data_IF_653158625371
#
_entry.id   IF_653158625371
#
_cell.length_a   1.000
_cell.length_b   1.000
_cell.length_c   1.000
_cell.angle_alpha   90.00
_cell.angle_beta   90.00
_cell.angle_gamma   90.00
#
_symmetry.space_group_name_H-M   'P 1'
#
loop_
_entity.id
_entity.type
_entity.pdbx_description
1 polymer ?
#
# COMPACT_ATOMS: atom_id res chain seq x y z
N UNK A 1 -22.68 14.99 15.72
CA UNK A 1 -22.62 14.49 14.46
C UNK A 1 -24.21 13.60 14.45
N UNK A 2 -24.90 13.32 14.91
CA UNK A 2 -25.36 12.45 14.21
C UNK A 2 -25.48 11.79 13.13
N UNK A 3 -25.89 10.36 12.70
CA UNK A 3 -25.34 9.50 11.89
C UNK A 3 -26.65 9.90 10.44
N UNK A 4 -27.35 11.09 10.51
CA UNK A 4 -28.14 11.60 9.44
C UNK A 4 -27.72 12.37 8.73
N UNK A 5 -26.48 13.46 9.27
CA UNK A 5 -25.54 14.51 8.49
C UNK A 5 -24.61 14.13 7.68
N UNK A 6 -24.31 12.84 7.95
CA UNK A 6 -23.37 12.04 6.74
C UNK A 6 -23.69 12.29 5.20
N UNK A 7 -24.88 11.89 5.26
CA UNK A 7 -25.10 11.39 3.68
C UNK A 7 -26.25 12.12 2.88
N UNK A 8 -25.60 13.81 3.26
CA UNK A 8 -26.42 15.23 2.91
C UNK A 8 -26.04 15.00 1.34
N UNK A 9 -26.70 16.03 0.53
CA UNK A 9 -26.20 16.05 -1.11
C UNK A 9 -25.34 17.14 -1.23
N UNK A 10 -24.53 17.82 -0.34
CA UNK A 10 -23.66 18.91 -0.05
C UNK A 10 -22.45 17.65 0.61
N UNK A 11 -22.28 16.46 1.39
CA UNK A 11 -21.27 15.34 1.32
C UNK A 11 -21.08 15.27 0.12
N UNK A 12 -21.61 14.44 -0.91
CA UNK A 12 -21.38 14.35 -1.78
C UNK A 12 -20.88 15.02 -3.03
N UNK A 13 -20.81 15.78 -2.53
CA UNK A 13 -21.33 17.58 -4.05
C UNK A 13 -19.78 17.77 -3.39
N UNK A 14 -19.11 17.52 -2.01
CA UNK A 14 -17.70 18.70 -1.32
C UNK A 14 -16.87 17.75 -1.14
N UNK A 15 -16.73 16.68 -0.56
CA UNK A 15 -16.02 15.62 0.07
C UNK A 15 -15.12 14.92 -1.19
N UNK A 16 -13.49 15.72 -0.89
CA UNK A 16 -13.23 14.72 -1.44
C UNK A 16 -12.43 13.13 -1.54
N UNK A 17 -13.64 12.36 -1.38
CA UNK A 17 -13.82 10.76 -1.31
C UNK A 17 -14.41 10.95 -3.06
N UNK A 18 -15.49 11.87 -3.32
CA UNK A 18 -16.47 11.39 -4.41
C UNK A 18 -15.74 12.59 -5.60
N UNK A 19 -15.11 14.31 -5.01
CA UNK A 19 -14.56 15.00 -6.17
C UNK A 19 -13.23 14.72 -6.64
N UNK A 20 -12.27 14.05 -5.75
CA UNK A 20 -11.19 13.48 -6.90
C UNK A 20 -11.16 11.98 -7.63
N UNK A 21 -11.93 11.34 -7.52
CA UNK A 21 -12.32 10.18 -8.42
C UNK A 21 -11.46 10.09 -9.45
N UNK A 22 -11.74 11.36 -10.23
CA UNK A 22 -10.90 11.09 -12.01
C UNK A 22 -9.73 11.47 -11.76
N UNK A 23 -8.93 12.09 -10.62
CA UNK A 23 -7.27 11.95 -10.36
C UNK A 23 -6.82 10.61 -9.73
N UNK A 24 -8.12 10.03 -9.10
CA UNK A 24 -7.53 8.69 -8.54
C UNK A 24 -7.75 7.43 -9.83
N UNK A 25 -8.57 7.59 -10.97
CA UNK A 25 -8.44 6.56 -12.06
C UNK A 25 -7.86 6.79 -13.06
N UNK A 26 -7.41 8.46 -12.98
CA UNK A 26 -6.46 8.37 -13.88
C UNK A 26 -5.03 7.90 -13.20
N UNK A 27 -4.54 8.00 -12.14
CA UNK A 27 -3.89 7.38 -11.72
C UNK A 27 -3.76 6.07 -12.07
N UNK A 28 -4.30 5.27 -11.26
CA UNK A 28 -4.30 3.70 -11.50
C UNK A 28 -4.39 3.20 -12.38
N UNK A 29 -4.58 3.89 -13.90
CA UNK A 29 -4.87 3.43 -15.40
C UNK A 29 -3.51 2.41 -15.12
N UNK A 30 -2.33 2.12 -14.59
CA UNK A 30 -1.35 1.21 -14.67
C UNK A 30 -1.46 -0.25 -13.97
N UNK A 31 -2.82 0.03 -13.29
CA UNK A 31 -2.98 -1.38 -12.27
C UNK A 31 -3.97 -2.02 -13.30
N UNK A 32 -4.53 -1.57 -14.66
CA UNK A 32 -5.25 -2.32 -15.61
C UNK A 32 -4.73 -3.33 -16.14
N UNK A 33 -3.35 -2.93 -16.05
CA UNK A 33 -2.15 -4.15 -16.68
C UNK A 33 -1.97 -5.58 -15.61
N UNK A 34 -2.65 -5.25 -14.87
CA UNK A 34 -2.51 -6.50 -13.87
C UNK A 34 -3.93 -6.77 -13.70
N UNK A 35 -5.22 -6.41 -14.51
CA UNK A 35 -6.47 -6.54 -14.50
C UNK A 35 -7.32 -6.39 -13.02
N UNK A 36 -6.65 -5.26 -12.27
CA UNK A 36 -7.48 -4.54 -11.28
C UNK A 36 -7.97 -3.21 -12.16
N UNK A 37 -9.62 -3.02 -11.53
CA UNK A 37 -10.18 -1.99 -12.13
C UNK A 37 -10.78 -1.56 -10.77
N UNK A 38 -10.70 -2.01 -9.60
CA UNK A 38 -11.10 -1.08 -8.50
C UNK A 38 -9.62 -0.94 -7.41
N UNK A 39 -9.54 0.54 -7.05
CA UNK A 39 -8.98 0.42 -6.06
C UNK A 39 -9.47 1.79 -4.83
N UNK A 40 -9.14 1.63 -3.47
CA UNK A 40 -9.35 2.46 -2.63
C UNK A 40 -8.20 2.97 -1.79
N UNK A 41 -8.00 4.25 -1.63
CA UNK A 41 -7.41 4.31 -0.15
C UNK A 41 -8.03 4.96 1.11
N UNK A 42 -7.83 3.87 2.12
CA UNK A 42 -8.81 4.24 3.36
C UNK A 42 -8.06 4.64 4.73
N UNK A 43 -7.61 5.63 5.12
CA UNK A 43 -7.08 5.99 6.49
C UNK A 43 -8.32 6.32 7.47
N UNK A 44 -7.81 5.14 8.51
CA UNK A 44 -8.70 5.22 9.71
C UNK A 44 -8.07 5.60 10.71
N UNK A 45 -8.39 6.53 11.55
CA UNK A 45 -7.58 7.39 12.76
C UNK A 45 -8.41 6.68 14.27
N UNK A 46 -8.06 6.44 15.57
CA UNK A 46 -7.96 6.05 16.30
C UNK A 46 -9.23 6.90 16.99
N UNK A 47 -9.47 8.46 16.76
CA UNK A 47 -10.61 9.02 16.31
C UNK A 47 -11.85 9.03 16.01
N UNK A 48 -11.78 7.51 15.21
CA UNK A 48 -12.98 7.03 14.77
C UNK A 48 -13.27 7.78 13.36
N UNK A 49 -12.42 8.84 12.83
CA UNK A 49 -12.45 9.84 11.92
C UNK A 49 -11.48 9.11 10.59
N UNK A 50 -11.87 9.51 9.38
CA UNK A 50 -11.03 9.26 8.16
C UNK A 50 -11.32 9.40 7.13
N UNK A 51 -10.25 9.52 6.29
CA UNK A 51 -10.57 9.59 4.78
C UNK A 51 -10.84 8.69 4.38
N UNK A 52 -10.98 8.96 2.68
CA UNK A 52 -11.33 7.74 1.61
C UNK A 52 -11.15 8.57 -0.10
N UNK A 53 -10.45 7.58 -0.38
CA UNK A 53 -10.45 8.48 -1.94
C UNK A 53 -10.62 6.78 -3.15
N UNK A 54 -11.38 6.75 -3.95
CA UNK A 54 -11.55 5.52 -5.01
C UNK A 54 -11.72 5.89 -5.95
N UNK A 55 -11.70 4.69 -7.15
CA UNK A 55 -11.79 4.58 -8.22
C UNK A 55 -13.29 5.01 -8.71
N UNK A 56 -14.23 4.21 -7.75
CA UNK A 56 -15.29 3.65 -7.92
C UNK A 56 -16.24 4.41 -7.23
N UNK A 57 -17.07 5.93 -7.57
CA UNK A 57 -17.89 6.60 -7.51
C UNK A 57 -19.32 5.91 -6.82
N UNK A 58 -20.08 4.82 -8.23
CA UNK A 58 -21.16 4.28 -7.91
C UNK A 58 -20.95 3.08 -6.62
N UNK A 59 -19.90 2.81 -6.65
CA UNK A 59 -19.78 1.54 -5.46
C UNK A 59 -19.47 2.09 -3.87
N UNK A 60 -18.95 3.12 -3.88
CA UNK A 60 -18.88 3.75 -2.74
C UNK A 60 -19.80 4.56 -2.14
N UNK A 61 -20.50 5.08 -3.49
CA UNK A 61 -22.25 5.83 -3.02
C UNK A 61 -22.76 4.94 -2.08
N UNK A 62 -23.08 3.76 -2.82
CA UNK A 62 -24.00 2.29 -2.47
C UNK A 62 -23.58 2.17 -1.37
N UNK A 63 -21.55 2.05 -0.72
CA UNK A 63 -21.42 0.84 -0.05
C UNK A 63 -21.78 2.04 1.41
N UNK A 64 -22.11 3.31 1.15
CA UNK A 64 -22.59 4.64 2.14
C UNK A 64 -23.86 4.64 2.49
N UNK A 65 -24.69 4.90 1.53
CA UNK A 65 -26.00 4.35 1.53
C UNK A 65 -26.51 3.64 2.01
N UNK A 66 -26.15 2.22 1.66
CA UNK A 66 -26.67 0.99 2.16
C UNK A 66 -26.07 0.50 3.45
N UNK A 67 -25.10 1.27 4.42
CA UNK A 67 -24.49 0.81 5.54
C UNK A 67 -23.72 0.40 5.56
N UNK A 68 -23.12 -0.36 4.30
CA UNK A 68 -22.26 -1.51 4.46
C UNK A 68 -20.96 -1.50 5.09
N UNK A 69 -21.25 -0.73 5.72
CA UNK A 69 -19.65 -0.31 6.37
C UNK A 69 -20.14 -0.95 8.46
N UNK A 70 -21.05 -1.03 8.33
CA UNK A 70 -20.98 -1.69 9.64
C UNK A 70 -21.11 -2.92 9.64
N UNK A 71 -21.07 -3.66 8.64
CA UNK A 71 -20.93 -5.26 8.20
C UNK A 71 -19.40 -5.30 7.72
N UNK A 72 -18.51 -4.61 7.18
CA UNK A 72 -17.19 -4.38 6.55
C UNK A 72 -16.25 -4.69 7.56
N UNK A 73 -15.27 -5.73 7.51
CA UNK A 73 -14.21 -6.37 8.26
C UNK A 73 -13.00 -5.10 8.77
N UNK A 74 -13.39 -4.43 7.62
CA UNK A 74 -12.13 -3.22 7.76
C UNK A 74 -12.32 -2.01 8.55
N UNK A 75 -14.04 -1.93 8.61
CA UNK A 75 -14.28 -1.10 9.35
C UNK A 75 -14.23 -1.42 11.05
N UNK A 76 -14.01 -2.31 11.47
CA UNK A 76 -14.23 -2.53 12.84
C UNK A 76 -12.57 -1.73 13.20
N UNK A 77 -12.56 -2.15 14.87
CA UNK A 77 -11.58 -1.46 15.15
C UNK A 77 -9.68 -1.99 14.56
N UNK A 78 -9.78 -0.85 13.76
CA UNK A 78 -8.33 -0.33 12.78
C UNK A 78 -7.28 -0.84 13.76
N UNK A 79 -7.43 -0.72 15.61
CA UNK A 79 -6.41 -1.36 16.27
C UNK A 79 -5.85 -2.89 16.34
N UNK A 80 -6.71 -3.28 15.83
CA UNK A 80 -6.75 -5.18 16.07
C UNK A 80 -5.88 -5.61 14.98
N UNK A 81 -5.56 -4.57 13.60
CA UNK A 81 -4.91 -4.73 12.51
C UNK A 81 -3.38 -5.07 12.60
N UNK A 82 -2.57 -5.81 12.20
CA UNK A 82 -1.10 -6.07 12.01
C UNK A 82 -0.89 -5.24 11.11
N UNK A 83 0.10 -4.35 10.68
CA UNK A 83 0.73 -4.24 9.15
C UNK A 83 0.48 -5.45 8.19
N UNK A 84 0.33 -5.79 7.22
CA UNK A 84 0.41 -7.19 6.48
C UNK A 84 -0.59 -7.05 5.07
N UNK A 85 -1.20 -7.89 4.16
CA UNK A 85 -2.21 -8.15 3.21
C UNK A 85 -3.34 -9.31 4.17
N UNK A 86 -4.30 -9.06 2.89
CA UNK A 86 -5.01 -10.10 3.56
C UNK A 86 -6.26 -10.34 1.69
N UNK A 87 -5.84 -11.64 0.97
CA UNK A 87 -6.62 -12.09 0.31
C UNK A 87 -8.46 -12.00 0.43
N UNK A 88 -9.12 -11.34 -0.37
CA UNK A 88 -11.08 -10.89 0.08
C UNK A 88 -11.43 -12.53 -0.23
N UNK A 89 -10.58 -13.24 -1.05
CA UNK A 89 -11.47 -14.77 -0.93
C UNK A 89 -11.44 -15.49 0.78
N UNK A 90 -10.72 -15.09 1.45
CA UNK A 90 -10.54 -15.71 3.16
C UNK A 90 -11.24 -14.91 3.44
N UNK A 91 -12.23 -13.71 3.24
CA UNK A 91 -13.42 -12.75 3.56
C UNK A 91 -14.73 -12.75 3.10
N UNK A 92 -14.81 -14.03 2.17
CA UNK A 92 -15.90 -14.29 1.15
C UNK A 92 -17.35 -14.46 1.67
N UNK A 93 -17.05 -14.63 3.20
CA UNK A 93 -18.82 -14.48 3.65
C UNK A 93 -19.24 -13.36 4.15
N UNK A 94 -18.48 -12.05 3.82
CA UNK A 94 -18.85 -11.25 4.59
C UNK A 94 -20.34 -10.09 3.24
N UNK A 95 -21.16 -9.73 3.55
CA UNK A 95 -21.99 -9.37 2.64
C UNK A 95 -21.57 -8.09 2.14
N UNK A 96 -20.39 -7.76 2.31
CA UNK A 96 -20.15 -6.62 1.33
C UNK A 96 -19.28 -7.17 0.02
N UNK A 97 -18.69 -8.32 -0.30
CA UNK A 97 -18.16 -8.44 -1.02
C UNK A 97 -19.13 -8.95 -2.17
N UNK A 98 -20.13 -9.96 -1.98
CA UNK A 98 -21.43 -10.19 -2.18
C UNK A 98 -22.09 -9.22 -3.16
N UNK A 99 -22.07 -7.91 -2.59
CA UNK A 99 -22.52 -6.46 -3.47
C UNK A 99 -21.56 -5.97 -3.62
N UNK A 100 -20.50 -5.77 -3.07
CA UNK A 100 -19.24 -5.62 -4.87
C UNK A 100 -19.50 -5.94 -5.59
N UNK A 101 -19.42 -7.60 -5.86
CA UNK A 101 -19.86 -8.05 -7.17
C UNK A 101 -20.40 -7.23 -8.25
N UNK A 102 -21.51 -7.00 -7.88
CA UNK A 102 -22.74 -6.77 -8.71
C UNK A 102 -22.10 -4.80 -9.60
N UNK A 103 -20.85 -4.43 -8.66
CA UNK A 103 -20.37 -3.12 -9.51
C UNK A 103 -18.68 -3.68 -10.26
N UNK A 104 -19.24 -4.97 -10.29
CA UNK A 104 -17.62 -5.64 -10.72
C UNK A 104 -16.36 -5.65 -10.44
N UNK A 105 -16.39 -5.28 -8.77
CA UNK A 105 -15.00 -5.82 -7.80
C UNK A 105 -15.78 -7.40 -6.79
N UNK A 106 -14.91 -8.38 -7.29
CA UNK A 106 -15.14 -9.72 -6.93
C UNK A 106 -13.83 -10.28 -6.22
N UNK A 107 -13.11 -10.59 -7.16
CA UNK A 107 -11.65 -10.38 -6.46
C UNK A 107 -10.88 -9.51 -5.97
N UNK A 108 -9.43 -9.54 -4.88
CA UNK A 108 -8.86 -9.12 -4.48
C UNK A 108 -8.30 -9.17 -3.42
N UNK A 109 -7.56 -7.42 -2.93
CA UNK A 109 -6.69 -7.96 -1.99
C UNK A 109 -6.45 -6.58 -1.17
N UNK A 110 -6.41 -6.75 0.02
CA UNK A 110 -6.17 -5.51 0.77
C UNK A 110 -4.96 -5.17 1.45
N UNK A 111 -3.83 -4.23 1.29
CA UNK A 111 -2.73 -3.89 1.94
C UNK A 111 -3.14 -2.91 3.27
N UNK A 112 -2.48 -3.70 4.33
CA UNK A 112 -2.61 -2.61 5.59
C UNK A 112 -1.40 -1.83 5.46
N UNK A 113 -1.45 -0.78 6.47
CA UNK A 113 0.01 -0.37 7.06
C UNK A 113 -0.46 0.20 8.06
N UNK A 114 -0.25 -0.46 9.60
CA UNK A 114 -0.20 0.03 10.75
C UNK A 114 0.69 1.15 11.06
N UNK A 115 0.05 2.55 11.63
CA UNK A 115 0.67 3.62 11.84
C UNK A 115 0.67 3.65 13.32
N UNK A 116 1.60 4.88 14.17
CA UNK A 116 0.73 5.43 15.89
C UNK A 116 -0.56 5.32 16.16
N UNK A 117 -1.19 6.51 15.03
CA UNK A 117 -2.74 7.05 15.18
C UNK A 117 -3.40 6.64 14.04
N UNK A 118 -3.19 5.64 13.43
CA UNK A 118 -3.93 5.17 12.19
C UNK A 118 -3.58 4.51 11.37
N UNK A 119 -4.27 3.89 10.67
CA UNK A 119 -4.12 2.51 9.96
C UNK A 119 -5.06 3.05 8.50
N UNK A 120 -3.74 2.61 7.60
CA UNK A 120 -4.36 2.60 6.07
C UNK A 120 -4.43 1.49 5.89
N UNK A 121 -5.35 1.70 4.80
CA UNK A 121 -6.11 0.12 3.88
C UNK A 121 -5.92 0.91 2.10
N UNK A 122 -5.11 -0.55 1.72
CA UNK A 122 -5.26 0.22 0.00
C UNK A 122 -5.78 -1.04 -0.42
N UNK A 123 -6.93 -0.97 -1.42
CA UNK A 123 -8.15 -2.32 -1.54
C UNK A 123 -7.74 -2.14 -3.34
N UNK A 124 -7.36 -3.65 -3.31
CA UNK A 124 -7.13 -3.72 -5.06
C UNK A 124 -8.16 -4.56 -5.57
N UNK A 125 -8.80 -4.69 -6.51
CA UNK A 125 -10.03 -5.51 -7.04
C UNK A 125 -10.08 -5.33 -8.50
N UNK A 126 -10.31 -6.47 -8.41
CA UNK A 126 -10.72 -7.03 -10.19
C UNK A 126 -12.48 -7.16 -10.19
N UNK A 127 -12.59 -7.17 -11.74
CA UNK A 127 -14.04 -7.80 -11.85
C UNK A 127 -13.60 -9.56 -12.02
N UNK A 128 -15.19 -10.27 -11.76
CA UNK A 128 -14.70 -11.38 -11.80
C UNK A 128 -14.19 -11.88 -12.88
N UNK A 129 -12.78 -12.42 -13.19
CA UNK A 129 -12.23 -12.98 -14.52
C UNK A 129 -11.35 -14.16 -13.69
N UNK A 130 -11.12 -15.27 -14.43
CA UNK A 130 -10.53 -16.36 -14.06
C UNK A 130 -8.98 -16.05 -14.21
N UNK A 131 -8.86 -14.62 -15.04
CA UNK A 131 -7.42 -14.42 -14.74
C UNK A 131 -6.69 -14.00 -13.41
N UNK A 132 -7.49 -13.59 -12.86
CA UNK A 132 -7.04 -13.11 -11.15
C UNK A 132 -7.49 -14.03 -10.17
N UNK A 133 -6.60 -14.74 -10.54
CA UNK A 133 -6.49 -15.58 -8.87
C UNK A 133 -5.94 -15.35 -7.39
N UNK A 134 -6.19 -15.76 -6.41
CA UNK A 134 -5.74 -15.75 -5.05
C UNK A 134 -4.03 -15.96 -5.48
N UNK A 135 -3.68 -16.64 -6.13
CA UNK A 135 -1.54 -16.65 -6.30
C UNK A 135 -1.64 -15.84 -7.10
N UNK A 136 -2.44 -15.23 -8.17
CA UNK A 136 -2.15 -14.33 -9.02
C UNK A 136 -1.48 -13.02 -8.73
N UNK A 137 -2.62 -12.63 -7.72
CA UNK A 137 -2.94 -11.80 -6.67
C UNK A 137 -1.27 -11.43 -5.98
N UNK A 138 -0.99 -12.59 -5.10
CA UNK A 138 0.18 -13.21 -4.28
C UNK A 138 1.18 -12.86 -5.28
N UNK A 139 1.41 -13.28 -6.42
CA UNK A 139 2.58 -13.06 -7.09
C UNK A 139 2.79 -11.29 -7.49
N UNK A 140 2.00 -11.15 -7.71
CA UNK A 140 2.24 -9.47 -8.09
C UNK A 140 2.13 -8.44 -6.77
N UNK A 141 2.18 -9.10 -5.47
CA UNK A 141 2.11 -8.69 -4.26
C UNK A 141 3.12 -7.00 -4.09
N UNK A 142 4.76 -7.66 -4.34
CA UNK A 142 5.51 -6.63 -4.34
C UNK A 142 5.41 -5.45 -5.49
N UNK A 143 4.32 -5.71 -6.44
CA UNK A 143 4.31 -4.96 -6.98
C UNK A 143 3.50 -3.60 -6.53
N UNK A 144 2.04 -4.19 -6.00
CA UNK A 144 0.93 -3.43 -5.40
C UNK A 144 2.07 -2.71 -4.23
N UNK A 145 2.36 -3.18 -3.03
CA UNK A 145 3.23 -2.71 -1.94
C UNK A 145 4.43 -1.28 -2.94
N UNK A 146 5.07 -1.31 -3.76
CA UNK A 146 5.62 -0.18 -4.71
C UNK A 146 4.40 0.48 -5.23
N UNK A 147 3.57 0.30 -6.08
CA UNK A 147 2.34 0.96 -5.92
C UNK A 147 1.82 1.64 -4.97
N UNK A 148 1.25 1.06 -3.63
CA UNK A 148 1.32 1.69 -2.22
C UNK A 148 2.11 3.06 -2.08
N UNK A 149 3.46 2.61 -1.91
CA UNK A 149 4.41 3.56 -1.52
C UNK A 149 4.43 4.69 -2.94
N UNK A 150 4.02 4.65 -3.87
CA UNK A 150 4.04 5.56 -5.02
C UNK A 150 2.75 6.15 -5.06
N UNK A 151 1.32 5.64 -4.60
CA UNK A 151 0.34 6.17 -4.43
C UNK A 151 0.52 7.36 -3.60
N UNK A 152 1.10 7.08 -2.46
CA UNK A 152 0.84 8.22 -0.98
C UNK A 152 2.13 8.70 -1.39
N UNK A 153 3.36 8.41 -2.10
CA UNK A 153 4.65 10.24 -2.35
C UNK A 153 3.55 10.77 -3.43
N UNK A 154 3.12 10.21 -4.62
CA UNK A 154 1.95 10.70 -5.69
C UNK A 154 0.94 11.94 -5.20
N UNK A 155 -0.01 11.38 -4.34
CA UNK A 155 -0.66 11.64 -3.75
C UNK A 155 -0.91 12.01 -2.23
N UNK A 156 0.24 13.00 -2.27
CA UNK A 156 0.59 13.14 -0.66
C UNK A 156 -0.42 14.44 -0.69
N UNK A 157 -0.92 15.48 -1.47
CA UNK A 157 -1.38 16.76 -1.77
C UNK A 157 -2.95 16.31 -1.39
N UNK A 158 -3.24 15.99 -2.18
CA UNK A 158 -4.42 15.23 -2.44
C UNK A 158 -4.89 14.34 -0.79
N UNK A 159 -4.01 13.45 0.03
CA UNK A 159 -4.40 12.67 1.03
C UNK A 159 -4.65 14.35 2.25
N UNK A 160 -3.33 14.74 1.82
CA UNK A 160 -3.71 16.25 3.02
C UNK A 160 -4.57 16.75 2.89
N UNK A 161 -5.27 17.19 1.38
CA UNK A 161 -6.50 17.99 1.29
C UNK A 161 -8.06 17.17 1.87
N UNK A 162 -8.17 15.43 1.95
CA UNK A 162 -8.77 15.06 2.58
C UNK A 162 -8.82 14.49 4.27
N UNK A 163 -7.30 14.79 4.51
CA UNK A 163 -7.53 15.01 5.65
C UNK A 163 -8.19 16.28 6.10
N UNK A 164 -8.00 17.09 5.76
CA UNK A 164 -8.97 18.11 6.07
C UNK A 164 -10.37 18.19 6.44
N UNK A 165 -10.86 17.66 5.75
CA UNK A 165 -12.52 16.89 5.48
C UNK A 165 -12.11 15.58 5.69
N UNK A 166 -12.01 15.56 7.22
CA UNK A 166 -12.23 13.94 7.53
C UNK A 166 -13.57 13.80 7.92
N UNK A 167 -14.14 12.85 7.29
CA UNK A 167 -15.95 12.68 8.62
C UNK A 167 -15.24 11.68 9.54
N UNK A 168 -16.84 11.48 10.50
CA UNK A 168 -17.01 10.55 11.41
C UNK A 168 -18.13 9.35 11.01
N UNK A 169 -17.58 8.30 11.63
CA UNK A 169 -18.63 7.44 11.00
C UNK A 169 -18.55 6.42 12.39
N UNK A 170 -19.93 6.46 12.90
CA UNK A 170 -20.19 4.97 13.91
C UNK A 170 -20.39 3.79 13.59
N UNK A 171 -19.41 3.18 14.21
CA UNK A 171 -19.14 1.61 13.62
C UNK A 171 -20.22 0.98 14.52
N UNK A 172 -20.39 0.08 15.02
CA UNK A 172 -21.50 -1.23 15.96
C UNK A 172 -19.51 -1.99 16.47
N UNK A 173 -19.68 -1.51 18.16
CA UNK A 173 -18.51 -2.24 18.89
C UNK A 173 -18.99 -3.61 18.03
N UNK A 174 -18.06 -4.65 17.51
CA UNK A 174 -18.45 -6.04 17.74
C UNK A 174 -17.14 -6.63 18.56
N UNK A 175 -17.70 -7.33 19.79
CA UNK A 175 -16.57 -7.44 20.66
C UNK A 175 -16.20 -9.29 20.65
N UNK A 176 -16.41 -9.63 19.18
CA UNK A 176 -16.05 -11.32 19.08
C UNK A 176 -15.30 -11.46 17.85
N UNK A 177 -14.39 -10.37 17.69
CA UNK A 177 -13.84 -10.61 16.07
C UNK A 177 -12.38 -10.92 16.52
N UNK A 178 -12.13 -12.46 16.32
CA UNK A 178 -10.67 -12.82 16.23
C UNK A 178 -9.89 -12.12 15.51
N UNK A 179 -8.51 -11.39 16.26
CA UNK A 179 -7.48 -10.83 15.40
C UNK A 179 -7.29 -11.54 14.25
N UNK A 180 -7.39 -10.79 12.94
CA UNK A 180 -7.20 -10.43 11.72
C UNK A 180 -5.82 -10.60 11.71
N UNK A 181 -5.23 -12.06 11.44
CA UNK A 181 -3.29 -11.67 11.71
C UNK A 181 -3.70 -11.64 9.54
N UNK A 182 -2.92 -10.24 9.06
CA UNK A 182 -2.43 -10.59 8.03
C UNK A 182 -1.26 -11.26 7.92
N UNK A 183 -0.67 -11.55 6.54
CA UNK A 183 0.31 -11.92 6.20
C UNK A 183 1.51 -11.10 5.94
N UNK A 184 2.36 -10.58 6.79
CA UNK A 184 3.33 -9.97 6.70
C UNK A 184 4.29 -10.43 6.22
N UNK A 185 5.14 -11.96 5.51
CA UNK A 185 5.98 -12.11 5.09
C UNK A 185 5.98 -12.08 3.66
N UNK A 186 6.27 -11.29 2.66
CA UNK A 186 6.68 -11.06 1.01
C UNK A 186 7.72 -12.27 0.86
N UNK A 187 8.19 -13.30 0.10
CA UNK A 187 9.05 -14.23 -0.80
C UNK A 187 9.81 -12.76 -1.04
N UNK A 188 10.63 -12.47 -0.41
CA UNK A 188 12.30 -11.89 -1.10
C UNK A 188 12.48 -12.29 -3.09
N UNK A 189 12.45 -13.51 -2.99
CA UNK A 189 12.85 -14.02 -4.67
C UNK A 189 11.38 -13.34 -5.42
N UNK A 190 10.68 -13.04 -4.94
CA UNK A 190 8.91 -12.73 -5.40
C UNK A 190 9.08 -10.97 -5.78
N UNK A 191 9.63 -10.54 -4.57
CA UNK A 191 10.06 -9.20 -4.29
C UNK A 191 11.05 -8.75 -5.67
N UNK A 192 11.86 -9.70 -5.71
CA UNK A 192 13.18 -9.31 -6.56
C UNK A 192 12.64 -9.44 -7.85
N UNK A 193 12.61 -10.84 -8.68
CA UNK A 193 11.78 -11.19 -9.64
C UNK A 193 10.70 -9.81 -10.34
N UNK A 194 9.75 -9.18 -9.64
CA UNK A 194 8.98 -7.91 -10.03
C UNK A 194 9.96 -6.83 -9.91
N UNK A 195 10.84 -6.98 -9.60
CA UNK A 195 11.41 -5.23 -9.77
C UNK A 195 12.17 -5.67 -10.97
N UNK A 196 12.47 -6.90 -11.52
CA UNK A 196 13.29 -7.73 -12.83
C UNK A 196 12.39 -7.19 -14.11
N UNK A 197 11.52 -6.55 -13.93
CA UNK A 197 10.53 -6.01 -15.39
C UNK A 197 10.89 -4.55 -15.53
N UNK A 198 11.43 -4.50 -16.68
CA UNK A 198 12.35 -3.78 -16.95
C UNK A 198 11.87 -2.20 -17.02
N UNK A 199 11.44 -1.53 -16.47
CA UNK A 199 10.58 -0.39 -16.04
C UNK A 199 10.79 0.49 -14.97
N UNK A 200 10.98 -0.10 -13.98
CA UNK A 200 11.09 0.61 -12.09
C UNK A 200 12.16 1.91 -12.00
N UNK A 201 12.29 2.55 -12.51
CA UNK A 201 13.86 3.43 -12.37
C UNK A 201 13.75 3.82 -10.93
N UNK A 202 12.81 3.74 -10.12
CA UNK A 202 13.00 4.63 -8.70
C UNK A 202 12.05 3.17 -7.81
N UNK A 203 12.55 3.32 -6.00
CA UNK A 203 11.73 1.87 -5.56
C UNK A 203 11.17 3.41 -4.79
N UNK A 204 10.39 3.20 -4.30
CA UNK A 204 9.70 3.95 -3.24
C UNK A 204 9.41 3.70 -1.99
N UNK A 205 9.93 4.66 -0.99
CA UNK A 205 9.89 4.17 0.64
C UNK A 205 8.35 4.63 0.83
N UNK A 206 8.34 4.53 1.92
CA UNK A 206 6.70 4.53 2.57
C UNK A 206 7.15 5.50 3.44
N UNK A 207 5.95 5.65 4.33
CA UNK A 207 5.62 6.98 5.29
C UNK A 207 6.97 7.06 6.23
N UNK A 208 7.27 6.11 7.27
CA UNK A 208 8.61 6.13 7.33
C UNK A 208 9.94 6.65 7.07
N UNK A 209 9.82 6.82 5.62
CA UNK A 209 10.94 7.66 5.25
C UNK A 209 10.75 8.76 4.17
N UNK A 210 9.46 9.62 5.03
CA UNK A 210 8.83 10.83 4.12
C UNK A 210 8.51 10.64 2.71
N UNK A 211 7.98 9.02 2.85
CA UNK A 211 7.50 8.65 1.25
C UNK A 211 8.80 9.38 -0.03
N UNK A 212 9.92 8.85 0.63
CA UNK A 212 11.01 9.01 -0.49
C UNK A 212 11.16 7.81 -1.42
N UNK A 213 12.36 7.77 -2.52
CA UNK A 213 12.64 6.82 -3.45
C UNK A 213 14.10 6.59 -3.56
N UNK A 214 14.19 5.69 -3.60
CA UNK A 214 15.46 5.02 -4.00
C UNK A 214 15.72 4.83 -5.27
N UNK A 215 16.94 5.20 -6.31
CA UNK A 215 16.88 4.79 -7.45
C UNK A 215 17.29 3.10 -7.74
N UNK A 216 17.13 2.43 -8.60
CA UNK A 216 17.65 1.30 -8.85
C UNK A 216 18.93 0.78 -8.74
N UNK A 217 20.07 2.38 -8.64
CA UNK A 217 21.61 1.88 -8.66
C UNK A 217 21.38 2.15 -6.81
N UNK A 218 20.98 2.97 -6.62
CA UNK A 218 20.59 3.08 -5.01
C UNK A 218 20.32 2.09 -4.30
N UNK A 219 19.35 0.93 -4.85
CA UNK A 219 18.87 -0.02 -4.36
C UNK A 219 19.77 -1.27 -4.37
N UNK A 220 20.63 -1.41 -5.50
CA UNK A 220 21.49 -2.12 -6.17
C UNK A 220 22.81 -2.05 -5.14
N UNK A 221 23.13 -1.09 -4.89
CA UNK A 221 24.35 -0.93 -4.44
C UNK A 221 23.93 -0.77 -2.75
N UNK A 222 22.42 -0.83 -1.79
CA UNK A 222 22.26 -1.14 -0.49
C UNK A 222 22.23 -2.49 -0.37
N UNK A 223 21.40 -3.47 -1.39
CA UNK A 223 21.56 -4.88 -1.58
C UNK A 223 23.32 -5.30 -1.35
N UNK A 224 24.17 -4.96 -2.29
CA UNK A 224 25.85 -5.40 -1.52
C UNK A 224 26.04 -5.07 -0.25
N UNK A 225 25.67 -3.65 -0.04
CA UNK A 225 26.13 -3.02 1.82
C UNK A 225 25.63 -4.07 2.24
N UNK A 226 24.47 -4.88 2.34
CA UNK A 226 23.61 -4.99 3.57
C UNK A 226 24.62 -6.92 3.40
N UNK A 227 24.77 -7.40 2.48
CA UNK A 227 24.91 -8.60 2.39
C UNK A 227 27.05 -8.70 3.11
N UNK A 228 27.13 -7.33 2.91
CA UNK A 228 28.32 -7.08 3.68
C UNK A 228 29.83 -6.99 3.06
N UNK A 229 29.24 -6.65 1.64
CA UNK A 229 30.33 -6.39 1.01
C UNK A 229 30.54 -4.17 1.48
N UNK A 230 31.95 -4.57 0.67
CA UNK A 230 32.79 -2.89 1.04
C UNK A 230 32.37 -2.18 -0.10
N UNK A 231 32.58 -0.97 0.60
CA UNK A 231 32.03 -0.02 -0.77
C UNK A 231 33.19 -0.28 -1.53
N UNK A 232 34.30 -0.62 -1.83
CA UNK A 232 35.38 -0.96 -2.61
C UNK A 232 34.68 -2.15 -3.80
N UNK A 233 34.32 -3.31 -2.88
CA UNK A 233 34.10 -4.58 -3.77
C UNK A 233 32.82 -4.27 -4.38
N UNK A 234 31.98 -3.29 -3.32
CA UNK A 234 30.45 -2.70 -4.22
C UNK A 234 30.67 -1.92 -5.71
N UNK A 235 31.77 -1.13 -5.65
CA UNK A 235 32.17 -0.50 -6.86
C UNK A 235 32.88 -1.32 -8.23
N UNK A 236 33.76 -2.03 -7.61
CA UNK A 236 33.98 -3.08 -8.70
C UNK A 236 33.39 -4.10 -9.38
N UNK A 237 32.07 -4.60 -8.33
CA UNK A 237 30.82 -5.27 -8.44
C UNK A 237 29.87 -4.43 -9.63
N UNK A 238 29.74 -3.10 -9.63
CA UNK A 238 28.70 -2.52 -9.89
C UNK A 238 29.38 -1.30 -11.19
N UNK A 239 30.44 -1.72 -11.44
CA UNK A 239 31.23 -1.11 -12.69
C UNK A 239 31.79 0.12 -12.96
N UNK A 240 31.82 0.80 -11.24
CA UNK A 240 31.76 2.00 -11.08
C UNK A 240 32.57 2.65 -9.79
N UNK A 241 33.07 3.85 -10.12
CA UNK A 241 34.21 4.37 -9.27
C UNK A 241 34.02 4.41 -7.34
N UNK A 242 35.11 4.20 -6.73
CA UNK A 242 34.67 4.40 -5.28
C UNK A 242 34.16 5.74 -5.29
N UNK A 243 34.11 6.37 -5.50
CA UNK A 243 33.83 8.21 -5.21
C UNK A 243 32.27 8.10 -5.78
N UNK A 244 32.01 7.39 -6.56
CA UNK A 244 30.48 7.30 -7.33
C UNK A 244 30.02 6.58 -5.85
N UNK A 245 30.39 5.31 -5.30
CA UNK A 245 30.10 4.72 -4.39
C UNK A 245 29.39 5.22 -3.37
N UNK A 246 30.20 5.98 -3.04
CA UNK A 246 30.40 6.75 -1.67
C UNK A 246 29.68 8.55 -1.86
N UNK A 247 29.27 8.50 -3.07
CA UNK A 247 28.50 9.62 -3.03
C UNK A 247 26.60 8.71 -3.21
N UNK A 248 27.08 7.52 -3.35
CA UNK A 248 25.32 7.21 -3.18
C UNK A 248 25.70 6.61 -2.08
N UNK A 249 26.00 6.12 -1.35
CA UNK A 249 25.77 5.79 0.06
C UNK A 249 25.73 6.84 1.12
N UNK A 250 26.57 8.16 0.76
CA UNK A 250 25.57 9.37 1.27
C UNK A 250 24.35 9.29 0.93
N UNK A 251 23.77 9.44 -0.01
CA UNK A 251 22.68 9.51 -0.48
C UNK A 251 21.46 9.15 0.08
N UNK A 252 21.91 7.40 0.43
CA UNK A 252 20.93 6.65 0.90
C UNK A 252 20.69 6.36 2.27
N UNK A 253 22.41 7.36 2.95
CA UNK A 253 21.66 7.55 4.55
C UNK A 253 21.04 9.06 4.66
N UNK A 254 21.07 10.03 3.76
CA UNK A 254 19.82 10.58 3.81
C UNK A 254 18.37 10.33 3.70
N UNK A 255 18.51 9.62 2.34
CA UNK A 255 17.19 8.88 2.51
C UNK A 255 16.45 7.80 3.16
N UNK A 256 17.16 7.30 3.59
CA UNK A 256 16.98 6.17 4.91
C UNK A 256 16.92 6.56 6.01
N UNK A 257 17.26 7.61 6.51
CA UNK A 257 17.50 8.97 7.92
C UNK A 257 18.33 7.83 8.73
N UNK A 258 19.50 7.55 8.04
CA UNK A 258 20.27 6.62 9.06
C UNK A 258 22.09 7.30 8.78
N UNK A 259 22.68 7.23 10.03
CA UNK A 259 24.21 7.86 9.82
C UNK A 259 25.33 6.41 9.94
N UNK A 260 24.98 5.15 10.14
CA UNK A 260 25.68 4.08 9.72
C UNK A 260 25.31 3.22 8.94
N UNK A 261 26.16 2.29 8.38
CA UNK A 261 25.64 1.28 7.75
C UNK A 261 25.01 0.05 8.38
N UNK A 262 24.96 -0.07 9.60
CA UNK A 262 24.33 -0.99 10.59
C UNK A 262 22.80 -0.41 10.28
N UNK A 263 22.77 0.70 10.70
CA UNK A 263 21.55 1.45 10.54
C UNK A 263 20.38 1.91 9.09
N UNK A 264 21.57 1.41 8.50
CA UNK A 264 20.78 1.48 6.63
C UNK A 264 20.60 -0.10 6.54
N UNK A 265 20.98 -1.13 6.85
CA UNK A 265 21.02 -2.35 6.64
C UNK A 265 19.47 -2.59 7.73
N UNK A 266 19.42 -2.38 8.75
CA UNK A 266 18.10 -2.06 9.71
C UNK A 266 16.87 -1.29 8.65
N UNK A 267 17.21 -0.21 8.20
CA UNK A 267 16.51 0.78 7.64
C UNK A 267 15.93 -0.06 6.12
N UNK A 268 16.48 -0.71 5.72
CA UNK A 268 16.50 -1.88 4.68
C UNK A 268 16.03 -2.92 4.60
N UNK A 269 15.75 -3.77 5.91
CA UNK A 269 15.21 -4.62 6.49
C UNK A 269 13.73 -4.06 6.71
N UNK A 270 13.18 -3.09 7.27
CA UNK A 270 11.64 -2.41 7.11
C UNK A 270 10.78 -2.09 5.99
N UNK A 271 11.85 -1.84 4.63
CA UNK A 271 11.51 -1.65 3.31
C UNK A 271 10.91 -2.94 2.82
N UNK A 272 11.33 -3.77 3.49
CA UNK A 272 11.22 -5.51 2.54
C UNK A 272 10.08 -6.06 3.26
N UNK A 273 9.78 -5.48 4.23
CA UNK A 273 8.53 -6.50 4.87
C UNK A 273 9.81 -7.99 5.43
N UNK A 274 11.26 -7.35 5.93
CA UNK A 274 11.80 -8.84 6.33
C UNK A 274 12.84 -9.76 4.97
N UNK A 275 12.71 -9.16 3.89
CA UNK A 275 13.07 -9.43 2.72
C UNK A 275 14.74 -9.84 3.12
N UNK A 276 14.59 -11.51 3.26
CA UNK A 276 15.86 -12.13 3.66
C UNK A 276 16.49 -12.48 1.69
N UNK A 277 17.57 -11.63 1.59
CA UNK A 277 18.48 -11.96 0.42
C UNK A 277 18.53 -12.70 0.41
N UNK A 278 18.48 -13.49 -0.99
CA UNK A 278 19.62 -14.68 -1.07
C UNK A 278 19.95 -14.62 -2.05
N UNK A 279 21.80 -14.26 -1.87
CA UNK A 279 22.61 -13.81 -3.25
C UNK A 279 22.89 -14.76 -4.49
N UNK A 280 21.56 -15.83 -4.37
CA UNK A 280 22.12 -16.92 -5.28
C UNK A 280 21.26 -16.98 -6.47
N UNK A 281 20.77 -15.64 -6.84
CA UNK A 281 20.10 -14.97 -7.80
C UNK A 281 21.14 -14.25 -9.17
N UNK A 282 22.50 -14.37 -9.01
CA UNK A 282 23.32 -13.76 -9.99
C UNK A 282 24.64 -14.39 -9.70
N UNK A 283 24.08 -15.85 -10.20
CA UNK A 283 25.27 -16.37 -11.12
C UNK A 283 24.83 -16.30 -12.64
#
# INVERSE_FOLDING_TARGET
MTNSELLDDKFYETNPLFTSTSAIIEFTKPLKKLNLSYFTFDRHYIDNSRISLTSSVDWIRHYWEYKLYEKSVFERDHLKFSGGHVLWSWLSREPVYSTASLYGIDHGITIAEKHGDYCDFLNFGSVNNDAVTSEYLIKNLPFLYQFTAFFKYRMKDLISNAEKNKFKVSVPQCDNISRIKLDAEIDGKIFCQSMDQKNTSRIYLGDDFKNSYLTRKEFELANLLIHGLNASAAAAKLGVSNDTVNKHIKNLKAKLNCSTLCELGFSMSKIGGGISYNLKIWK
#
